data_IF_756545356677
#
_entry.id   IF_756545356677
#
_cell.length_a   1.000
_cell.length_b   1.000
_cell.length_c   1.000
_cell.angle_alpha   90.00
_cell.angle_beta   90.00
_cell.angle_gamma   90.00
#
_symmetry.space_group_name_H-M   'P 1'
#
loop_
_entity.id
_entity.type
_entity.pdbx_description
1 polymer ?
#
# COMPACT_ATOMS: atom_id res chain seq x y z
N UNK A 1 -9.79 3.89 1.18
CA UNK A 1 -9.69 3.37 -0.93
C UNK A 1 -10.67 2.56 -1.05
N UNK A 2 -11.06 2.17 -1.81
CA UNK A 2 -12.44 1.22 -1.88
C UNK A 2 -11.70 0.22 -3.45
N UNK A 3 -11.32 -1.00 -2.87
CA UNK A 3 -10.79 -1.54 -3.85
C UNK A 3 -11.67 -2.89 -4.81
N UNK A 4 -11.65 -2.26 -5.59
CA UNK A 4 -12.81 -3.42 -6.84
C UNK A 4 -12.00 -5.18 -6.64
N UNK A 5 -13.38 -5.48 -5.99
CA UNK A 5 -13.11 -7.18 -6.06
C UNK A 5 -12.75 -7.97 -7.36
N UNK A 6 -13.44 -7.40 -8.44
CA UNK A 6 -12.50 -7.29 -9.90
C UNK A 6 -11.19 -7.74 -9.93
N UNK A 7 -10.57 -6.39 -9.29
CA UNK A 7 -8.97 -6.36 -9.15
C UNK A 7 -8.37 -7.25 -8.37
N UNK A 8 -8.97 -7.87 -7.19
CA UNK A 8 -8.57 -8.72 -6.13
C UNK A 8 -8.39 -9.95 -6.71
N UNK A 9 -9.59 -10.21 -7.46
CA UNK A 9 -9.91 -11.76 -8.68
C UNK A 9 -8.67 -11.83 -9.91
N UNK A 10 -8.51 -10.95 -10.47
CA UNK A 10 -7.57 -10.95 -11.20
C UNK A 10 -5.89 -11.10 -10.94
N UNK A 11 -5.76 -10.49 -9.56
CA UNK A 11 -4.53 -10.91 -9.24
C UNK A 11 -4.29 -12.15 -8.69
N UNK A 12 -5.82 -12.59 -8.05
CA UNK A 12 -5.46 -14.37 -7.34
C UNK A 12 -5.16 -15.22 -8.86
N UNK A 13 -6.01 -15.26 -9.37
CA UNK A 13 -5.81 -15.72 -10.90
C UNK A 13 -4.42 -15.45 -11.53
N UNK A 14 -3.82 -14.56 -11.04
CA UNK A 14 -2.68 -14.19 -11.88
C UNK A 14 -1.54 -14.78 -10.92
N UNK A 15 -1.81 -14.85 -9.36
CA UNK A 15 -0.44 -15.53 -8.73
C UNK A 15 -0.83 -17.31 -8.89
N UNK A 16 -1.72 -17.80 -8.78
CA UNK A 16 -1.78 -18.54 -8.92
C UNK A 16 -1.54 -19.42 -10.44
N UNK A 17 -1.39 -18.72 -11.41
CA UNK A 17 -0.51 -18.87 -12.73
C UNK A 17 1.04 -18.54 -12.52
N UNK A 18 0.94 -17.98 -11.87
CA UNK A 18 2.34 -17.43 -11.90
C UNK A 18 3.24 -17.65 -11.14
N UNK A 19 2.71 -17.78 -9.64
CA UNK A 19 3.48 -18.08 -8.12
C UNK A 19 3.69 -19.99 -8.60
N UNK A 20 4.66 -20.68 -8.10
CA UNK A 20 4.78 -21.72 -8.30
C UNK A 20 4.99 -22.02 -5.95
N UNK A 21 4.32 -23.22 -5.82
CA UNK A 21 3.88 -23.70 -4.35
C UNK A 21 4.26 -25.13 -4.29
N UNK A 22 4.56 -25.14 -2.93
CA UNK A 22 5.34 -26.84 -2.93
C UNK A 22 3.70 -27.43 -2.33
N UNK A 23 2.84 -27.00 -1.58
CA UNK A 23 1.31 -27.57 -1.76
C UNK A 23 0.50 -27.21 -2.63
N UNK A 24 0.19 -28.42 -3.33
CA UNK A 24 -1.32 -28.22 -4.25
C UNK A 24 -2.56 -27.90 -3.23
N UNK A 25 -2.49 -27.77 -2.28
CA UNK A 25 -3.94 -27.15 -1.56
C UNK A 25 -3.84 -25.80 -1.63
N UNK A 26 -2.53 -24.83 -1.66
CA UNK A 26 -3.09 -23.87 -1.48
C UNK A 26 -3.53 -23.11 -2.87
N UNK A 27 -2.95 -23.40 -3.88
CA UNK A 27 -3.45 -23.21 -4.82
C UNK A 27 -4.93 -23.07 -5.26
N UNK A 28 -5.46 -24.50 -4.02
CA UNK A 28 -7.05 -24.51 -4.18
C UNK A 28 -7.68 -23.79 -3.19
N UNK A 29 -7.04 -23.31 -2.00
CA UNK A 29 -7.72 -22.20 -1.68
C UNK A 29 -7.54 -20.62 -2.40
N UNK A 30 -6.02 -20.64 -3.11
CA UNK A 30 -6.56 -19.27 -4.18
C UNK A 30 -7.46 -19.47 -5.12
N UNK A 31 -7.86 -20.63 -5.82
CA UNK A 31 -8.72 -20.66 -6.83
C UNK A 31 -10.34 -20.49 -5.85
N UNK A 32 -10.15 -21.13 -4.56
CA UNK A 32 -11.75 -20.81 -3.93
C UNK A 32 -11.48 -19.70 -3.68
N UNK A 33 -10.97 -18.76 -3.21
CA UNK A 33 -11.19 -17.17 -2.81
C UNK A 33 -12.06 -16.70 -4.57
N UNK A 34 -11.06 -16.56 -5.07
CA UNK A 34 -10.89 -15.89 -6.31
C UNK A 34 -12.28 -16.66 -6.91
N UNK A 35 -12.89 -17.59 -7.14
CA UNK A 35 -13.95 -18.12 -7.28
C UNK A 35 -15.37 -17.39 -6.70
N UNK A 36 -15.69 -16.96 -5.16
CA UNK A 36 -16.46 -16.66 -4.45
C UNK A 36 -16.59 -14.97 -3.75
N UNK A 37 -16.87 -14.33 -5.00
CA UNK A 37 -16.64 -12.83 -4.50
C UNK A 37 -17.65 -12.44 -2.90
N UNK A 38 -18.46 -13.21 -2.71
CA UNK A 38 -19.05 -13.08 -1.44
C UNK A 38 -17.87 -13.11 0.25
N UNK A 39 -17.12 -13.66 -0.74
CA UNK A 39 -15.67 -14.24 0.85
C UNK A 39 -14.83 -13.34 0.28
N UNK A 40 -14.27 -12.97 -0.96
CA UNK A 40 -13.45 -12.11 -1.23
C UNK A 40 -13.46 -10.83 -1.09
N UNK A 41 -15.28 -10.33 -0.87
CA UNK A 41 -15.53 -8.80 -0.58
C UNK A 41 -15.09 -8.71 1.04
N UNK A 42 -14.31 -9.43 1.89
CA UNK A 42 -14.36 -9.46 3.25
C UNK A 42 -12.65 -9.88 3.06
N UNK A 43 -12.20 -10.21 2.33
CA UNK A 43 -10.67 -10.13 2.37
C UNK A 43 -9.75 -8.82 2.30
N UNK A 44 -9.00 -9.11 2.77
CA UNK A 44 -8.13 -7.48 2.79
C UNK A 44 -6.59 -7.77 2.31
N UNK A 45 -5.92 -7.15 0.97
CA UNK A 45 -4.93 -7.72 1.33
C UNK A 45 -4.01 -6.70 1.93
N UNK A 46 -2.85 -7.32 2.72
CA UNK A 46 -1.93 -6.47 3.63
C UNK A 46 -1.03 -6.72 3.63
N UNK A 47 0.08 -5.99 4.19
CA UNK A 47 1.63 -6.86 4.32
C UNK A 47 1.48 -7.10 5.86
N UNK A 48 2.22 -7.87 6.76
CA UNK A 48 2.28 -8.81 7.98
C UNK A 48 1.05 -9.10 8.13
N UNK A 49 0.12 -9.71 7.85
CA UNK A 49 -0.67 -10.67 8.06
C UNK A 49 -0.62 -11.48 9.30
N UNK A 50 0.72 -11.39 10.19
CA UNK A 50 1.07 -12.40 11.20
C UNK A 50 0.50 -11.61 12.63
N UNK A 51 0.36 -10.14 12.42
CA UNK A 51 -0.01 -9.19 13.21
C UNK A 51 -1.51 -9.06 13.68
N UNK A 52 -2.01 -9.73 12.67
CA UNK A 52 -3.69 -9.44 12.50
C UNK A 52 -4.46 -10.51 13.48
N UNK A 53 -5.69 -10.24 13.53
CA UNK A 53 -6.88 -11.61 14.71
C UNK A 53 -6.90 -12.66 13.76
N UNK A 54 -6.77 -12.36 12.30
CA UNK A 54 -7.35 -13.61 11.44
C UNK A 54 -6.44 -13.33 10.02
N UNK A 55 -5.14 -13.57 9.88
CA UNK A 55 -4.20 -13.18 9.17
C UNK A 55 -4.43 -14.61 8.22
N UNK A 56 -3.69 -14.18 6.67
CA UNK A 56 -3.03 -15.46 6.03
C UNK A 56 -2.01 -15.36 5.36
N UNK A 57 -0.62 -16.24 5.45
CA UNK A 57 0.25 -16.05 4.96
C UNK A 57 0.34 -17.24 3.91
N UNK A 58 0.76 -16.26 2.25
CA UNK A 58 1.09 -17.47 1.23
C UNK A 58 2.26 -17.03 0.79
N UNK A 59 3.01 -18.31 1.23
CA UNK A 59 4.33 -18.13 0.48
C UNK A 59 4.45 -18.79 -1.19
N UNK A 60 5.56 -18.17 -1.93
CA UNK A 60 5.70 -18.89 -3.29
C UNK A 60 7.00 -19.50 -2.41
N UNK A 61 7.68 -20.64 -3.54
CA UNK A 61 8.85 -21.37 -3.52
C UNK A 61 10.27 -20.70 -3.91
N UNK A 62 9.88 -19.12 -4.24
CA UNK A 62 10.58 -18.07 -3.95
C UNK A 62 11.38 -17.38 -2.42
N UNK A 63 10.68 -17.52 -1.54
CA UNK A 63 10.31 -17.66 -0.41
C UNK A 63 10.64 -18.54 0.52
N UNK A 64 11.91 -18.40 1.70
CA UNK A 64 12.07 -20.17 2.72
C UNK A 64 10.26 -19.50 3.08
N UNK A 65 9.98 -20.44 3.92
CA UNK A 65 9.12 -21.04 5.09
C UNK A 65 7.78 -22.15 4.78
N UNK A 66 6.74 -21.91 5.34
CA UNK A 66 5.77 -23.03 5.01
C UNK A 66 4.80 -22.27 4.16
N UNK A 67 4.40 -22.77 3.16
CA UNK A 67 3.51 -22.53 1.76
C UNK A 67 2.34 -21.11 1.99
N UNK A 68 1.58 -22.10 3.37
CA UNK A 68 0.64 -21.29 3.96
C UNK A 68 0.73 -21.21 5.61
N UNK A 69 0.49 -20.44 5.93
CA UNK A 69 0.40 -19.85 8.02
C UNK A 69 -1.15 -19.19 8.16
N UNK A 70 -2.12 -19.49 8.81
CA UNK A 70 -3.22 -18.65 9.18
C UNK A 70 -2.74 -18.86 10.42
N UNK A 71 -2.86 -17.49 10.96
CA UNK A 71 -2.76 -16.40 11.75
C UNK A 71 -4.32 -16.44 12.23
N UNK A 72 -4.72 -16.87 13.68
CA UNK A 72 -6.00 -16.70 13.98
C UNK A 72 -6.12 -16.90 15.89
N UNK A 73 -6.20 -15.02 16.38
CA UNK A 73 -6.18 -14.80 17.86
C UNK A 73 -4.89 -14.98 18.75
N UNK A 74 -3.79 -15.07 17.75
CA UNK A 74 -2.32 -15.24 18.68
C UNK A 74 -1.87 -17.05 18.04
N UNK A 75 -3.08 -17.85 17.68
CA UNK A 75 -2.77 -19.23 17.21
C UNK A 75 -2.18 -19.15 15.53
N UNK A 76 -1.14 -20.30 15.51
CA UNK A 76 -0.40 -20.40 14.06
C UNK A 76 -1.26 -21.53 14.23
N UNK A 77 -1.46 -21.49 12.30
CA UNK A 77 -2.20 -22.92 12.23
C UNK A 77 -1.28 -23.37 10.74
N UNK A 78 -0.45 -24.29 10.34
CA UNK A 78 -0.02 -24.61 9.17
C UNK A 78 -0.56 -25.82 8.36
N UNK A 79 -1.83 -26.87 8.84
CA UNK A 79 -2.76 -27.36 7.76
C UNK A 79 -3.50 -26.79 7.09
N UNK A 80 -3.33 -27.51 6.01
CA UNK A 80 -4.18 -26.58 4.54
C UNK A 80 -5.63 -27.17 4.89
N UNK A 81 -6.19 -28.42 5.59
CA UNK A 81 -7.22 -28.58 5.70
C UNK A 81 -8.32 -27.81 6.77
N UNK A 82 -7.49 -27.35 8.01
CA UNK A 82 -7.78 -26.91 8.92
C UNK A 82 -7.97 -25.00 8.33
N UNK A 83 -7.15 -25.00 7.68
CA UNK A 83 -7.31 -23.32 7.33
C UNK A 83 -8.28 -23.38 6.18
N UNK A 84 -8.61 -24.28 5.52
CA UNK A 84 -9.88 -23.98 4.67
C UNK A 84 -10.85 -24.24 5.19
N UNK A 85 -11.38 -25.22 6.12
CA UNK A 85 -12.11 -25.28 6.89
C UNK A 85 -12.33 -24.10 7.95
N UNK A 86 -11.77 -23.41 8.57
CA UNK A 86 -12.04 -22.11 8.86
C UNK A 86 -12.53 -21.05 7.95
N UNK A 87 -11.66 -20.44 6.51
CA UNK A 87 -11.99 -19.80 6.05
C UNK A 87 -13.79 -20.04 5.02
N UNK A 88 -14.05 -21.05 4.96
CA UNK A 88 -15.36 -22.09 4.79
C UNK A 88 -16.37 -21.46 5.68
N UNK A 89 -15.87 -21.31 7.02
CA UNK A 89 -17.46 -21.51 8.08
C UNK A 89 -17.19 -19.87 8.80
N UNK A 90 -16.06 -19.14 8.45
CA UNK A 90 -16.61 -17.91 8.90
C UNK A 90 -15.81 -16.89 7.68
N UNK A 91 -16.74 -17.11 6.54
CA UNK A 91 -16.75 -16.34 5.17
C UNK A 91 -16.96 -14.87 5.24
N UNK A 92 -17.76 -14.24 6.37
CA UNK A 92 -18.62 -13.02 6.66
C UNK A 92 -17.58 -11.86 7.35
N UNK A 93 -16.19 -12.79 7.80
CA UNK A 93 -15.70 -12.16 8.84
C UNK A 93 -14.59 -11.62 7.85
N UNK A 94 -13.57 -10.62 8.11
CA UNK A 94 -12.60 -10.37 7.71
C UNK A 94 -11.58 -10.88 7.40
N UNK A 95 -10.65 -11.33 6.24
CA UNK A 95 -9.62 -12.15 6.13
C UNK A 95 -8.64 -11.37 5.76
N UNK A 96 -7.13 -10.94 6.76
CA UNK A 96 -6.02 -10.11 5.73
C UNK A 96 -5.31 -11.24 5.50
N UNK A 97 -4.95 -10.96 4.13
CA UNK A 97 -4.24 -11.92 3.32
C UNK A 97 -2.82 -11.18 2.60
N UNK A 98 -1.58 -11.89 3.08
CA UNK A 98 -0.44 -11.51 2.48
C UNK A 98 0.54 -12.60 1.57
N UNK A 99 0.65 -11.77 0.52
CA UNK A 99 1.38 -13.02 -0.55
C UNK A 99 2.87 -12.57 -0.93
N UNK A 100 3.43 -13.58 -0.25
CA UNK A 100 4.88 -13.55 -0.15
C UNK A 100 5.68 -14.07 -0.85
N UNK A 101 6.07 -13.40 -2.44
CA UNK A 101 6.92 -13.87 -3.46
C UNK A 101 7.85 -13.39 -4.01
N UNK A 102 9.40 -13.40 -4.60
CA UNK A 102 9.90 -12.23 -5.04
C UNK A 102 9.40 -11.29 -5.83
N UNK A 103 10.03 -10.19 -5.91
CA UNK A 103 9.71 -8.79 -6.51
C UNK A 103 8.10 -8.44 -6.75
N UNK A 104 7.54 -8.54 -5.35
CA UNK A 104 6.52 -8.74 -4.80
C UNK A 104 6.04 -6.88 -5.49
N UNK A 105 7.17 -5.77 -4.93
CA UNK A 105 6.95 -4.85 -5.00
C UNK A 105 7.35 -4.05 -5.94
N UNK A 106 7.72 -5.19 -7.46
CA UNK A 106 7.99 -4.74 -9.04
C UNK A 106 6.50 -5.19 -9.54
N UNK A 107 5.54 -5.98 -8.91
CA UNK A 107 3.97 -5.76 -9.25
C UNK A 107 3.12 -5.16 -9.24
N UNK A 108 2.22 -4.10 -10.30
CA UNK A 108 1.38 -3.63 -10.22
C UNK A 108 0.11 -4.46 -10.14
N UNK A 109 -0.34 -5.28 -10.22
CA UNK A 109 -1.62 -5.79 -10.15
C UNK A 109 -1.58 -6.09 -8.73
N UNK A 110 -0.23 -6.44 -7.57
CA UNK A 110 -0.72 -6.56 -6.29
C UNK A 110 -0.37 -5.46 -5.10
N UNK A 111 0.47 -4.19 -5.67
CA UNK A 111 0.47 -2.70 -5.24
C UNK A 111 -0.91 -2.63 -5.53
N UNK A 112 -1.64 -2.50 -6.49
CA UNK A 112 -3.25 -2.13 -6.70
C UNK A 112 -4.18 -2.70 -5.89
N UNK A 113 -4.06 -3.87 -5.20
CA UNK A 113 -4.71 -4.33 -4.14
C UNK A 113 -4.51 -4.28 -2.50
N UNK A 114 -3.27 -3.61 -2.35
CA UNK A 114 -2.57 -3.29 -0.93
C UNK A 114 -3.44 -2.75 0.04
N UNK A 115 -3.58 -2.57 0.88
CA UNK A 115 -4.64 -2.29 1.91
C UNK A 115 -3.92 -2.00 3.11
N UNK A 116 -4.05 -0.71 3.74
CA UNK A 116 -3.49 -0.37 4.89
C UNK A 116 -3.92 -1.87 5.86
N UNK A 117 -2.96 -2.26 6.74
CA UNK A 117 -3.32 -3.12 7.73
C UNK A 117 -3.33 -2.18 8.85
N UNK A 118 -4.64 -2.31 9.58
CA UNK A 118 -5.45 -1.64 10.47
C UNK A 118 -4.21 -2.18 11.85
N UNK A 119 -4.18 -3.79 12.37
CA UNK A 119 -3.18 -4.04 13.52
C UNK A 119 -2.28 -3.84 13.34
N UNK A 120 -1.16 -2.90 12.74
CA UNK A 120 0.29 -2.19 12.11
C UNK A 120 -0.47 -0.74 12.15
N UNK A 121 0.14 -0.33 13.23
CA UNK A 121 0.60 1.30 12.87
C UNK A 121 1.92 1.81 12.37
N UNK A 122 2.24 1.63 11.42
CA UNK A 122 3.27 2.66 10.87
C UNK A 122 4.01 3.02 11.36
N UNK A 123 3.59 3.75 12.30
CA UNK A 123 3.91 4.65 12.89
C UNK A 123 4.43 3.85 14.63
N UNK A 124 4.80 2.87 15.24
CA UNK A 124 4.91 2.69 16.54
C UNK A 124 6.51 1.54 16.05
N UNK A 125 6.79 1.96 15.53
CA UNK A 125 8.51 1.46 15.03
C UNK A 125 9.42 2.97 14.60
N UNK A 126 8.72 4.33 13.97
CA UNK A 126 9.71 4.66 13.68
C UNK A 126 9.95 5.60 14.91
N UNK A 127 11.32 5.82 14.79
CA UNK A 127 11.88 6.95 15.71
C UNK A 127 11.18 7.90 15.74
N UNK A 128 10.66 8.64 16.33
CA UNK A 128 10.22 9.83 16.14
C UNK A 128 10.93 11.04 15.36
N UNK A 129 12.41 10.99 15.68
CA UNK A 129 13.64 12.07 15.11
C UNK A 129 13.46 11.64 13.58
N UNK A 130 13.21 10.17 13.21
CA UNK A 130 13.10 9.75 11.64
C UNK A 130 11.96 10.10 11.11
N UNK A 131 10.66 10.29 12.02
CA UNK A 131 9.20 10.67 11.59
C UNK A 131 9.67 12.14 11.05
N UNK A 132 10.30 12.98 12.03
CA UNK A 132 9.83 14.18 12.26
C UNK A 132 11.05 14.81 11.10
N UNK A 133 12.08 14.23 10.59
CA UNK A 133 12.79 14.51 9.54
C UNK A 133 12.32 13.99 8.37
N UNK A 134 11.50 13.13 8.04
CA UNK A 134 10.74 12.81 6.89
C UNK A 134 9.88 13.83 6.56
N UNK A 135 8.98 14.05 7.89
CA UNK A 135 7.79 15.01 7.29
C UNK A 135 8.46 16.05 7.66
N UNK A 136 9.56 17.18 7.58
CA UNK A 136 10.25 17.98 7.01
C UNK A 136 10.74 17.85 5.91
N UNK A 137 11.12 17.02 4.97
CA UNK A 137 11.53 16.82 3.77
C UNK A 137 9.91 16.75 3.19
N UNK A 138 9.39 16.26 3.18
CA UNK A 138 8.20 16.07 2.41
C UNK A 138 7.57 17.95 2.31
N UNK A 139 7.58 17.99 3.50
CA UNK A 139 7.27 19.63 3.46
C UNK A 139 8.12 20.87 2.83
N UNK A 140 9.40 20.57 2.76
CA UNK A 140 10.28 21.11 1.96
C UNK A 140 10.14 21.22 0.45
N UNK A 141 9.73 19.72 -0.12
CA UNK A 141 9.41 19.43 -1.38
C UNK A 141 8.33 19.77 -1.44
N UNK A 142 7.22 19.89 -0.81
CA UNK A 142 5.86 20.38 -1.33
C UNK A 142 6.45 21.97 -1.38
N UNK A 143 7.25 22.85 -0.63
CA UNK A 143 7.04 24.55 -1.05
C UNK A 143 8.11 24.34 -2.30
N UNK A 144 9.16 23.41 -2.14
CA UNK A 144 9.73 23.81 -3.53
C UNK A 144 8.73 23.39 -4.95
N UNK A 145 8.15 22.40 -5.15
CA UNK A 145 6.81 22.26 -5.87
C UNK A 145 6.02 23.41 -6.63
N UNK A 146 5.52 23.97 -5.27
CA UNK A 146 4.77 24.99 -5.10
C UNK A 146 5.38 26.24 -5.97
N UNK A 147 6.64 26.61 -5.05
CA UNK A 147 7.45 27.24 -5.82
C UNK A 147 7.76 27.49 -7.53
N UNK A 148 8.00 25.99 -7.38
CA UNK A 148 8.28 25.63 -9.50
C UNK A 148 7.01 25.69 -10.21
N UNK A 149 6.03 25.31 -9.98
CA UNK A 149 4.34 25.69 -10.42
C UNK A 149 4.50 27.07 -10.68
N UNK A 150 4.45 27.76 -9.35
CA UNK A 150 4.45 29.46 -9.82
C UNK A 150 5.40 30.05 -11.02
N UNK A 151 6.36 29.53 -10.82
CA UNK A 151 7.14 29.86 -11.82
C UNK A 151 7.02 29.34 -13.16
N UNK A 152 6.61 28.29 -13.64
CA UNK A 152 6.17 27.86 -14.87
C UNK A 152 4.61 28.81 -15.52
N UNK A 153 4.03 29.14 -13.98
CA UNK A 153 2.99 30.29 -14.35
C UNK A 153 2.71 31.54 -15.03
N UNK A 154 4.22 31.90 -14.66
CA UNK A 154 4.80 33.35 -14.71
C UNK A 154 5.39 33.11 -16.15
N UNK A 155 5.88 32.37 -16.28
CA UNK A 155 7.18 31.89 -17.94
C UNK A 155 5.52 32.03 -18.68
N UNK A 156 3.94 31.43 -18.42
CA UNK A 156 3.33 31.39 -19.28
C UNK A 156 2.10 33.10 -19.27
N UNK A 157 2.65 33.51 -18.22
CA UNK A 157 2.03 34.93 -18.01
C UNK A 157 2.63 35.95 -19.19
N UNK A 158 4.18 35.71 -19.31
CA UNK A 158 5.23 36.70 -20.10
C UNK A 158 5.20 35.98 -21.73
N UNK A 159 5.27 35.05 -21.71
CA UNK A 159 4.50 34.04 -23.09
C UNK A 159 3.37 35.03 -23.55
N UNK A 160 2.20 34.77 -22.71
CA UNK A 160 1.01 35.86 -23.29
C UNK A 160 1.13 37.22 -23.35
N UNK A 161 2.27 38.09 -22.80
CA UNK A 161 2.01 39.63 -22.33
C UNK A 161 0.98 40.05 -21.34
N UNK A 162 0.87 39.35 -20.39
CA UNK A 162 -0.74 39.39 -19.72
C UNK A 162 0.49 39.84 -18.31
N UNK A 163 0.41 41.23 -18.13
CA UNK A 163 1.36 41.96 -17.58
C UNK A 163 0.57 42.01 -15.52
N UNK A 164 -0.80 41.98 -15.46
CA UNK A 164 -1.24 41.68 -14.51
C UNK A 164 -1.52 40.36 -13.71
N UNK A 165 -1.45 39.12 -14.61
CA UNK A 165 -1.26 37.90 -13.94
C UNK A 165 0.33 37.52 -13.57
N UNK A 166 1.24 38.69 -14.34
CA UNK A 166 2.98 38.19 -14.16
C UNK A 166 2.85 38.99 -12.83
N UNK A 167 2.49 40.48 -12.42
CA UNK A 167 2.66 40.75 -10.87
C UNK A 167 2.01 40.52 -10.04
N UNK A 168 1.24 39.72 -9.99
CA UNK A 168 -0.18 38.94 -9.17
C UNK A 168 0.99 37.46 -8.81
N UNK A 169 1.38 36.84 -9.98
CA UNK A 169 1.99 35.83 -9.35
C UNK A 169 3.57 35.82 -9.00
N UNK A 170 4.11 37.01 -9.25
CA UNK A 170 5.85 37.65 -8.67
C UNK A 170 5.69 37.69 -7.50
N UNK A 171 4.98 38.89 -7.32
CA UNK A 171 4.26 39.28 -5.40
C UNK A 171 4.22 37.64 -4.81
N UNK A 172 3.28 36.71 -4.90
CA UNK A 172 2.78 35.31 -4.75
C UNK A 172 4.20 34.12 -4.55
N UNK A 173 4.97 34.29 -5.21
CA UNK A 173 6.65 33.73 -5.50
C UNK A 173 7.39 34.43 -4.52
N UNK A 174 7.45 35.70 -4.53
CA UNK A 174 8.51 36.18 -3.74
C UNK A 174 8.01 36.03 -2.11
N UNK A 175 6.55 36.28 -1.66
CA UNK A 175 6.09 35.78 -0.52
C UNK A 175 6.16 34.29 -0.07
N UNK A 176 6.46 33.62 -0.92
CA UNK A 176 6.36 31.76 -0.17
C UNK A 176 8.07 31.78 -0.19
N UNK A 177 8.96 32.96 -1.29
CA UNK A 177 10.60 32.83 -1.05
C UNK A 177 11.02 33.13 0.28
N UNK A 178 10.08 34.18 1.05
CA UNK A 178 10.40 34.59 2.50
C UNK A 178 9.96 34.15 3.00
N UNK A 179 8.85 33.10 3.15
CA UNK A 179 8.66 32.34 4.23
C UNK A 179 9.56 31.27 4.06
N UNK A 180 9.92 30.83 3.09
CA UNK A 180 10.68 29.58 2.98
C UNK A 180 12.27 29.89 3.55
N UNK A 181 12.64 31.26 3.28
CA UNK A 181 13.93 31.45 3.97
C UNK A 181 14.18 31.87 5.38
N UNK A 182 13.30 31.95 6.22
CA UNK A 182 12.88 32.78 7.46
C UNK A 182 13.05 31.08 7.93
N UNK A 183 12.18 30.24 7.25
CA UNK A 183 12.33 28.58 8.01
C UNK A 183 13.61 28.08 7.97
N UNK A 184 14.16 28.33 6.85
CA UNK A 184 15.55 28.08 6.86
C UNK A 184 16.66 28.94 7.85
N UNK A 185 16.10 29.51 8.12
CA UNK A 185 17.38 30.50 9.02
C UNK A 185 17.05 30.07 10.65
N UNK A 186 16.03 29.29 10.88
CA UNK A 186 15.11 29.37 12.24
C UNK A 186 15.90 27.80 13.11
N UNK A 187 16.15 26.93 11.63
CA UNK A 187 17.00 26.12 12.17
C UNK A 187 18.40 25.61 12.39
#
# INVERSE_FOLDING_TARGET
MFIDVKEKKNFLNWFVTHASFSRREVCWILNYLANHEAILNNVHFVENADVTMRGLQIRDLTVQGEPIKLFLQGKVFDDSDQIFHEIRLNWKEALYIECLFENAWDNPGYLSILEDNPFLKWNENIDADVLASINHFLAEEEQMAQIKQLYQEIDRALEKGDEETFLCLSEAVNKKLQQHKEQKTAE
#
